data_IF_209019523858
#
_entry.id   IF_209019523858
#
_cell.length_a   1.000
_cell.length_b   1.000
_cell.length_c   1.000
_cell.angle_alpha   90.00
_cell.angle_beta   90.00
_cell.angle_gamma   90.00
#
_symmetry.space_group_name_H-M   'P 1'
#
loop_
_entity.id
_entity.type
_entity.pdbx_description
1 polymer ?
#
# COMPACT_ATOMS: atom_id res chain seq x y z
N UNK A 1 9.73 -18.88 23.88
CA UNK A 1 8.89 -17.49 24.99
C UNK A 1 9.21 -16.43 23.92
N UNK A 2 8.11 -15.27 23.95
CA UNK A 2 8.88 -14.08 23.14
C UNK A 2 9.99 -13.59 24.01
N UNK A 3 10.99 -13.47 22.97
CA UNK A 3 12.45 -12.52 23.47
C UNK A 3 12.15 -11.45 24.20
N UNK A 4 11.32 -10.48 23.57
CA UNK A 4 10.90 -9.76 23.76
C UNK A 4 9.74 -8.74 25.02
N UNK A 5 9.89 -8.50 26.21
CA UNK A 5 8.68 -8.44 27.14
C UNK A 5 8.82 -7.15 27.68
N UNK A 6 7.73 -6.47 28.40
CA UNK A 6 7.98 -5.30 28.94
C UNK A 6 8.88 -5.13 30.07
N UNK A 7 8.95 -4.13 30.93
CA UNK A 7 8.93 -3.13 30.19
C UNK A 7 9.95 -3.10 28.87
N UNK A 8 9.42 -2.25 27.55
CA UNK A 8 10.90 -2.19 26.79
C UNK A 8 11.42 -1.09 27.18
N UNK A 9 12.39 -1.12 26.20
CA UNK A 9 13.82 0.17 25.78
C UNK A 9 13.23 0.51 24.09
N UNK A 10 13.58 1.39 23.50
CA UNK A 10 13.71 1.76 22.29
C UNK A 10 13.94 0.70 21.70
N UNK A 11 15.08 -0.21 21.45
CA UNK A 11 15.87 -1.18 21.10
C UNK A 11 14.55 -2.05 20.92
N UNK A 12 13.92 -3.00 21.91
CA UNK A 12 13.43 -4.09 22.54
C UNK A 12 11.83 -3.61 21.74
N UNK A 13 11.12 -2.57 22.17
CA UNK A 13 10.21 -1.90 20.77
C UNK A 13 10.32 -1.96 19.53
N UNK A 14 11.34 -1.53 19.25
CA UNK A 14 11.68 -1.75 17.23
C UNK A 14 11.91 -2.89 17.11
N UNK A 15 12.42 -3.75 17.87
CA UNK A 15 12.57 -5.25 17.43
C UNK A 15 11.65 -6.12 17.74
N UNK A 16 10.46 -5.98 18.41
CA UNK A 16 9.08 -6.33 18.89
C UNK A 16 8.10 -5.82 17.59
N UNK A 17 7.97 -4.73 17.06
CA UNK A 17 7.22 -4.20 16.33
C UNK A 17 8.08 -4.98 14.58
N UNK A 18 9.34 -5.43 14.53
CA UNK A 18 9.83 -6.10 13.48
C UNK A 18 9.05 -7.24 13.31
N UNK A 19 9.35 -7.94 14.39
CA UNK A 19 8.76 -9.53 14.83
C UNK A 19 7.38 -9.80 14.52
N UNK A 20 6.28 -8.84 14.72
CA UNK A 20 5.05 -8.27 14.78
C UNK A 20 5.15 -8.14 13.49
N UNK A 21 5.61 -7.02 12.48
CA UNK A 21 6.01 -7.07 10.81
C UNK A 21 5.97 -8.23 9.94
N UNK A 22 6.90 -9.39 10.64
CA UNK A 22 7.40 -10.86 9.76
C UNK A 22 6.23 -11.63 10.51
N UNK A 23 5.75 -11.88 11.18
CA UNK A 23 4.74 -12.59 11.95
C UNK A 23 3.79 -12.66 11.15
N UNK A 24 3.02 -11.22 11.20
CA UNK A 24 1.93 -10.97 10.24
C UNK A 24 2.09 -11.08 8.45
N UNK A 25 3.43 -10.93 8.22
CA UNK A 25 3.52 -11.32 6.37
C UNK A 25 3.99 -12.62 6.26
N UNK A 26 3.63 -13.23 7.32
CA UNK A 26 3.16 -14.70 6.94
C UNK A 26 1.62 -15.51 6.87
N UNK A 27 0.92 -15.00 6.90
CA UNK A 27 -0.28 -14.48 7.07
C UNK A 27 -0.68 -16.18 7.30
N UNK A 28 -0.70 -16.45 8.53
CA UNK A 28 -0.95 -18.00 9.12
C UNK A 28 -1.40 -17.25 10.15
N UNK A 29 -3.03 -17.16 10.35
CA UNK A 29 -3.54 -16.74 11.20
C UNK A 29 -3.50 -17.77 12.66
N UNK A 30 -3.19 -19.35 12.74
CA UNK A 30 -3.00 -19.75 13.91
C UNK A 30 -1.37 -19.52 13.92
N UNK A 31 -0.76 -18.96 13.51
CA UNK A 31 0.83 -18.89 14.32
C UNK A 31 0.84 -17.08 14.68
N UNK A 32 0.02 -16.27 14.09
CA UNK A 32 -0.13 -14.77 14.71
C UNK A 32 -0.87 -15.00 15.42
N UNK A 33 -2.16 -16.19 16.01
CA UNK A 33 -2.96 -16.08 17.44
C UNK A 33 -2.19 -16.27 18.44
N UNK A 34 -1.16 -17.28 18.11
CA UNK A 34 -0.27 -17.33 18.87
C UNK A 34 0.70 -16.26 19.85
N UNK A 35 0.73 -15.01 19.15
CA UNK A 35 1.56 -14.03 19.57
C UNK A 35 0.91 -12.88 20.68
N UNK A 36 -0.93 -13.14 21.03
CA UNK A 36 -2.16 -13.20 21.90
C UNK A 36 -1.77 -13.32 22.74
N UNK A 37 -2.73 -12.59 24.17
CA UNK A 37 -3.23 -13.77 25.52
C UNK A 37 -4.67 -14.58 24.87
N UNK A 38 -5.10 -15.59 25.80
CA UNK A 38 -6.13 -16.22 25.39
C UNK A 38 -7.05 -15.55 25.58
N UNK A 39 -7.35 -14.66 26.36
CA UNK A 39 -8.25 -13.52 26.55
C UNK A 39 -8.19 -12.34 26.07
N UNK A 40 -7.04 -12.42 25.11
CA UNK A 40 -7.02 -10.87 24.50
C UNK A 40 -8.14 -9.79 23.68
N UNK A 41 -8.25 -8.39 24.04
CA UNK A 41 -9.22 -8.00 23.07
C UNK A 41 -8.86 -7.20 22.06
N UNK A 42 -9.57 -7.15 21.01
CA UNK A 42 -9.13 -6.29 19.91
C UNK A 42 -10.00 -5.35 19.31
N UNK A 43 -9.61 -4.43 19.03
CA UNK A 43 -10.90 -3.44 18.06
C UNK A 43 -9.94 -3.33 16.48
N UNK A 44 -10.38 -3.87 15.62
CA UNK A 44 -10.08 -3.71 14.49
C UNK A 44 -10.73 -3.08 13.53
N UNK A 45 -10.12 -1.93 13.36
CA UNK A 45 -11.39 -0.50 12.72
C UNK A 45 -12.56 -0.53 13.71
N UNK A 46 -13.81 -1.30 13.07
CA UNK A 46 -15.13 -1.22 13.93
C UNK A 46 -15.49 -2.63 14.17
N UNK A 47 -14.61 -3.43 14.31
CA UNK A 47 -14.82 -5.02 14.60
C UNK A 47 -14.28 -5.09 16.04
N UNK A 48 -14.70 -5.88 16.55
CA UNK A 48 -14.48 -5.99 18.04
C UNK A 48 -13.82 -7.21 18.25
N UNK A 49 -13.08 -8.10 19.05
CA UNK A 49 -12.80 -9.28 19.05
C UNK A 49 -12.48 -10.02 20.16
N UNK A 50 -12.51 -10.81 21.27
CA UNK A 50 -11.89 -11.50 22.01
C UNK A 50 -11.72 -12.90 22.29
N UNK A 51 -10.28 -13.33 22.33
CA UNK A 51 -9.52 -14.25 22.52
C UNK A 51 -9.08 -14.99 20.77
N UNK A 52 -8.47 -15.86 21.46
CA UNK A 52 -7.52 -16.28 19.80
C UNK A 52 -8.45 -16.76 19.01
N UNK A 53 -9.35 -17.59 19.19
CA UNK A 53 -10.43 -17.97 18.31
C UNK A 53 -10.89 -16.97 17.01
N UNK A 54 -11.35 -15.87 17.87
CA UNK A 54 -12.05 -15.23 17.54
C UNK A 54 -10.63 -14.40 16.01
N UNK A 55 -9.80 -14.00 17.08
CA UNK A 55 -8.41 -13.36 16.30
C UNK A 55 -8.33 -14.66 15.32
N UNK A 56 -8.42 -15.84 15.20
CA UNK A 56 -7.85 -17.10 14.03
C UNK A 56 -9.12 -16.83 12.75
N UNK A 57 -10.46 -16.93 13.53
CA UNK A 57 -11.52 -16.65 12.35
C UNK A 57 -11.36 -14.81 11.65
N UNK A 58 -11.00 -13.96 12.58
CA UNK A 58 -10.71 -13.20 11.82
C UNK A 58 -9.67 -12.83 10.39
N UNK A 59 -8.20 -13.23 10.86
CA UNK A 59 -7.76 -12.80 10.47
C UNK A 59 -7.67 -14.14 8.99
N UNK A 60 -8.41 -15.01 9.02
CA UNK A 60 -8.71 -16.04 8.11
C UNK A 60 -9.56 -15.56 7.21
N UNK A 61 -10.51 -14.79 7.56
CA UNK A 61 -11.50 -14.04 6.28
C UNK A 61 -10.61 -12.43 5.70
N UNK A 62 -9.88 -11.89 6.63
CA UNK A 62 -8.90 -11.10 6.17
C UNK A 62 -7.98 -11.43 4.54
N UNK A 63 -7.44 -12.48 4.80
CA UNK A 63 -6.52 -13.04 3.84
C UNK A 63 -7.30 -13.66 2.64
N UNK A 64 -8.67 -14.12 3.05
CA UNK A 64 -9.35 -14.29 1.69
C UNK A 64 -9.68 -13.04 1.13
N UNK A 65 -10.16 -12.05 1.70
CA UNK A 65 -9.91 -10.86 1.11
C UNK A 65 -9.20 -10.09 0.48
N UNK A 66 -7.93 -9.95 1.75
CA UNK A 66 -6.62 -9.10 0.64
C UNK A 66 -5.66 -10.00 0.44
N UNK A 67 -5.58 -10.19 -0.40
CA UNK A 67 -5.07 -11.40 -1.73
C UNK A 67 -3.68 -10.24 -1.54
N UNK A 68 -2.25 -11.15 -1.81
CA UNK A 68 -0.99 -10.58 -2.32
C UNK A 68 -0.68 -9.58 -1.29
N UNK A 69 -0.72 -9.85 0.23
CA UNK A 69 -0.36 -8.67 1.20
C UNK A 69 0.80 -8.63 1.27
N UNK A 70 1.39 -7.57 1.27
CA UNK A 70 3.06 -6.77 1.66
C UNK A 70 2.68 -6.03 3.17
N UNK A 71 2.68 -6.14 4.52
CA UNK A 71 3.09 -4.92 5.64
C UNK A 71 4.59 -4.89 5.80
N UNK A 72 4.42 -3.56 6.25
CA UNK A 72 5.48 -2.69 6.57
C UNK A 72 4.99 -1.67 7.94
N UNK A 73 5.85 -2.39 9.23
CA UNK A 73 5.16 -1.64 10.05
C UNK A 73 6.75 -1.03 11.06
N UNK A 74 6.37 0.74 11.36
CA UNK A 74 7.32 1.39 11.99
C UNK A 74 7.21 1.39 13.32
N UNK A 75 8.02 1.90 14.54
CA UNK A 75 7.98 2.38 15.77
C UNK A 75 7.47 3.69 16.10
N UNK A 76 6.53 3.97 16.16
CA UNK A 76 5.98 5.48 16.50
C UNK A 76 5.95 5.88 18.11
N UNK A 77 6.00 4.90 19.00
CA UNK A 77 5.99 5.68 20.15
C UNK A 77 6.07 4.04 21.12
N UNK A 78 6.57 4.36 22.08
CA UNK A 78 6.69 3.39 23.85
C UNK A 78 6.13 3.88 25.08
N UNK A 79 5.73 2.71 25.70
CA UNK A 79 5.97 3.29 27.19
C UNK A 79 5.50 2.05 27.89
N UNK A 80 6.40 1.50 29.31
CA UNK A 80 6.20 0.88 30.08
C UNK A 80 6.27 -0.69 28.65
N UNK A 81 4.89 -1.07 29.20
CA UNK A 81 4.38 -2.23 28.51
C UNK A 81 3.41 -2.19 27.17
N UNK A 82 3.81 -0.90 26.51
CA UNK A 82 2.56 -0.63 25.19
C UNK A 82 3.76 -0.22 24.21
N UNK A 83 3.43 0.09 22.94
CA UNK A 83 3.76 0.07 21.70
C UNK A 83 2.74 0.85 21.04
N UNK A 84 2.91 2.45 20.77
CA UNK A 84 2.29 2.84 19.43
C UNK A 84 2.97 2.19 17.89
N UNK A 85 2.27 1.98 17.16
CA UNK A 85 2.92 1.76 15.30
C UNK A 85 2.16 2.29 14.64
N UNK A 86 3.28 2.82 13.60
CA UNK A 86 2.17 3.04 12.33
C UNK A 86 2.86 1.95 11.67
N UNK A 87 1.96 1.34 10.35
CA UNK A 87 2.08 0.60 9.21
C UNK A 87 1.42 1.06 8.09
N UNK A 88 1.79 0.00 7.45
CA UNK A 88 1.31 0.21 5.73
C UNK A 88 1.18 -1.14 5.18
N UNK A 89 0.40 -1.86 4.45
CA UNK A 89 0.34 -2.70 3.98
C UNK A 89 -0.57 -2.54 2.59
N UNK A 90 0.03 -3.46 1.09
CA UNK A 90 -0.40 -2.96 0.24
C UNK A 90 -1.27 -4.57 -0.11
N UNK A 91 -2.38 -4.61 -0.42
CA UNK A 91 -3.42 -6.04 -1.26
C UNK A 91 -3.92 -5.69 -2.34
N UNK A 92 -4.53 -6.70 -2.78
CA UNK A 92 -5.24 -6.58 -3.93
C UNK A 92 -6.42 -7.52 -3.26
N UNK A 93 -7.84 -6.48 -3.43
CA UNK A 93 -9.44 -6.97 -2.71
C UNK A 93 -9.99 -7.74 -3.81
N UNK A 94 -10.13 -8.97 -3.39
CA UNK A 94 -10.95 -9.75 -4.04
C UNK A 94 -12.31 -9.79 -4.32
N UNK A 95 -12.93 -9.17 -3.50
CA UNK A 95 -14.40 -8.73 -3.70
C UNK A 95 -14.41 -7.14 -4.19
N UNK A 96 -13.33 -6.65 -4.77
CA UNK A 96 -13.35 -5.33 -5.65
C UNK A 96 -12.54 -5.42 -6.76
N UNK A 97 -13.13 -5.82 -7.78
CA UNK A 97 -12.12 -6.43 -8.78
C UNK A 97 -12.66 -5.49 -10.24
N UNK A 98 -11.12 -5.42 -10.47
CA UNK A 98 -11.20 -4.37 -12.52
C UNK A 98 -12.10 -4.89 -13.48
N UNK A 99 -12.65 -3.68 -13.65
CA UNK A 99 -13.76 -4.23 -14.81
C UNK A 99 -13.31 -3.46 -15.80
N UNK A 100 -14.12 -3.52 -17.32
CA UNK A 100 -13.40 -2.94 -18.48
C UNK A 100 -13.66 -1.49 -18.52
N UNK A 101 -14.74 -0.67 -17.44
CA UNK A 101 -14.74 0.71 -17.53
C UNK A 101 -13.92 1.20 -16.77
N UNK A 102 -13.25 0.70 -15.52
CA UNK A 102 -12.59 0.98 -15.10
C UNK A 102 -11.07 1.05 -16.17
N UNK A 103 -10.81 0.22 -16.48
CA UNK A 103 -9.77 0.09 -17.43
C UNK A 103 -9.81 1.31 -18.17
N UNK A 104 -10.69 1.76 -18.76
CA UNK A 104 -10.91 2.59 -20.15
C UNK A 104 -11.29 3.99 -19.84
N UNK A 105 -11.46 4.30 -18.34
CA UNK A 105 -11.18 5.22 -17.47
C UNK A 105 -9.99 5.64 -16.73
N UNK A 106 -9.00 4.77 -16.68
CA UNK A 106 -7.97 5.08 -16.77
C UNK A 106 -6.71 4.93 -17.61
N UNK A 107 -7.40 4.48 -18.76
CA UNK A 107 -6.66 5.09 -20.04
C UNK A 107 -7.08 6.30 -20.41
N UNK A 108 -8.17 6.98 -20.74
CA UNK A 108 -8.62 8.08 -20.47
C UNK A 108 -7.57 9.40 -19.73
N UNK A 109 -7.87 8.80 -18.46
CA UNK A 109 -7.03 9.22 -17.87
C UNK A 109 -5.41 9.88 -18.07
N UNK A 110 -4.52 8.43 -18.40
CA UNK A 110 -3.34 8.39 -18.44
C UNK A 110 -3.16 9.52 -19.47
N UNK A 111 -3.55 9.08 -20.63
CA UNK A 111 -3.84 10.00 -21.95
C UNK A 111 -3.62 11.46 -21.74
N UNK A 112 -5.11 12.09 -21.11
CA UNK A 112 -5.63 13.18 -20.49
C UNK A 112 -4.00 13.59 -19.64
N UNK A 113 -3.71 13.15 -18.68
CA UNK A 113 -2.14 13.58 -17.94
C UNK A 113 -0.93 13.83 -19.13
N UNK A 114 -0.90 13.10 -20.03
CA UNK A 114 0.22 13.38 -20.93
C UNK A 114 -0.01 14.49 -21.93
N UNK A 115 -1.22 14.87 -21.87
CA UNK A 115 -1.52 16.25 -22.64
C UNK A 115 -1.11 17.65 -21.74
N UNK A 116 -1.13 17.70 -20.34
CA UNK A 116 -1.14 18.46 -19.65
C UNK A 116 0.72 18.83 -18.89
N UNK A 117 1.37 17.97 -19.47
CA UNK A 117 2.83 18.28 -18.83
C UNK A 117 3.22 18.56 -20.60
N UNK A 118 2.77 19.17 -21.54
CA UNK A 118 3.28 19.60 -22.81
C UNK A 118 3.21 21.31 -22.99
N UNK A 119 2.36 21.94 -21.86
CA UNK A 119 1.87 23.45 -22.16
C UNK A 119 1.85 24.25 -21.50
N UNK A 120 3.00 24.43 -20.32
CA UNK A 120 4.11 25.33 -19.97
C UNK A 120 5.51 25.63 -20.08
N UNK A 121 5.67 25.95 -21.43
CA UNK A 121 7.13 26.59 -22.13
C UNK A 121 6.85 28.74 -21.75
N UNK A 122 7.32 28.98 -20.74
CA UNK A 122 7.16 30.76 -20.57
C UNK A 122 7.85 30.76 -21.79
N UNK A 123 7.12 31.92 -22.94
CA UNK A 123 7.86 32.39 -23.85
C UNK A 123 8.88 33.29 -24.01
N UNK A 124 10.75 33.15 -24.54
CA UNK A 124 11.00 34.57 -24.05
C UNK A 124 10.67 35.44 -25.63
N UNK A 125 10.61 36.75 -25.02
CA UNK A 125 10.26 37.49 -25.80
C UNK A 125 11.73 37.85 -27.15
N UNK A 126 11.71 37.43 -28.17
CA UNK A 126 13.10 37.52 -28.80
C UNK A 126 12.54 38.44 -30.43
N UNK A 127 13.03 39.87 -30.46
CA UNK A 127 13.11 40.23 -31.31
C UNK A 127 14.22 39.81 -32.77
N UNK A 128 13.79 39.76 -33.87
CA UNK A 128 14.91 39.11 -34.40
C UNK A 128 14.81 38.86 -36.22
N UNK A 129 15.16 39.43 -37.13
CA UNK A 129 14.76 39.70 -38.33
C UNK A 129 15.19 38.28 -39.29
N UNK A 130 13.93 37.51 -40.21
CA UNK A 130 14.12 37.34 -41.36
C UNK A 130 14.98 36.01 -42.10
N UNK A 131 14.64 35.63 -42.22
CA UNK A 131 15.29 34.11 -42.98
C UNK A 131 14.52 33.05 -43.75
N UNK A 132 14.43 32.11 -44.76
CA UNK A 132 13.55 31.58 -45.34
C UNK A 132 13.19 30.08 -44.95
N UNK A 133 12.24 30.00 -44.90
CA UNK A 133 11.92 28.28 -44.11
C UNK A 133 12.22 27.21 -45.29
N UNK A 134 13.24 26.19 -45.13
CA UNK A 134 13.29 25.26 -45.46
C UNK A 134 12.46 24.40 -44.98
N UNK A 135 11.49 23.61 -44.95
CA UNK A 135 10.09 23.09 -45.18
C UNK A 135 10.54 21.20 -44.15
N UNK A 136 12.08 20.88 -43.64
CA UNK A 136 12.04 19.52 -42.97
C UNK A 136 10.99 19.64 -41.91
N UNK A 137 10.09 19.34 -41.79
CA UNK A 137 8.98 18.67 -41.13
C UNK A 137 9.54 18.23 -39.27
N UNK A 138 8.96 19.46 -38.69
CA UNK A 138 7.89 19.48 -37.77
C UNK A 138 7.26 18.61 -37.97
N UNK A 139 7.02 17.25 -38.32
CA UNK A 139 6.72 16.20 -37.55
C UNK A 139 6.21 16.37 -36.06
N UNK A 140 5.48 17.33 -36.04
CA UNK A 140 5.13 17.29 -34.32
C UNK A 140 4.42 15.69 -34.16
N UNK A 141 5.19 15.40 -32.75
CA UNK A 141 4.38 14.20 -32.42
C UNK A 141 3.18 14.37 -31.82
N UNK A 142 2.32 14.66 -33.14
CA UNK A 142 0.90 13.87 -32.70
C UNK A 142 0.82 12.37 -31.96
N UNK A 143 1.37 12.27 -30.66
CA UNK A 143 0.73 10.86 -30.15
C UNK A 143 -0.71 10.75 -30.79
N UNK A 144 -1.04 9.76 -31.69
CA UNK A 144 -2.21 9.37 -32.00
C UNK A 144 -2.49 8.66 -30.84
N UNK A 145 -4.16 9.60 -30.56
CA UNK A 145 -4.65 10.02 -29.05
C UNK A 145 -5.13 7.61 -29.07
N UNK A 146 -5.97 7.90 -30.67
CA UNK A 146 -6.66 6.48 -30.03
C UNK A 146 -5.96 5.10 -30.61
N UNK A 147 -4.40 5.10 -31.26
CA UNK A 147 -3.30 4.71 -30.96
C UNK A 147 -2.93 4.09 -29.44
N UNK A 148 -2.71 5.33 -28.44
CA UNK A 148 -2.33 4.97 -27.64
C UNK A 148 -3.28 4.58 -26.37
N UNK A 149 -4.36 5.07 -26.80
CA UNK A 149 -5.69 4.56 -26.15
C UNK A 149 -5.58 3.19 -26.15
N UNK A 150 -5.59 2.33 -27.10
CA UNK A 150 -6.27 1.32 -27.96
C UNK A 150 -4.62 0.52 -27.18
N UNK A 151 -3.64 0.48 -27.13
CA UNK A 151 -2.50 0.40 -26.49
C UNK A 151 -2.30 0.25 -25.06
N UNK A 152 -3.30 0.81 -24.48
CA UNK A 152 -2.55 1.02 -23.02
C UNK A 152 -4.05 -0.10 -22.66
N UNK A 153 -5.46 -0.13 -23.35
CA UNK A 153 -6.62 -0.78 -23.41
C UNK A 153 -5.99 -2.36 -23.16
N UNK A 154 -5.03 -2.57 -24.49
CA UNK A 154 -4.83 -4.32 -24.75
C UNK A 154 -3.77 -4.57 -23.75
N UNK A 155 -2.87 -3.80 -23.11
CA UNK A 155 -1.52 -4.00 -22.25
C UNK A 155 -2.69 -4.34 -20.83
N UNK A 156 -3.79 -3.72 -20.64
CA UNK A 156 -4.47 -4.12 -19.09
C UNK A 156 -5.42 -4.73 -19.23
N UNK A 157 -6.01 -5.39 -20.50
CA UNK A 157 -7.42 -6.01 -20.60
C UNK A 157 -7.40 -7.36 -19.54
N UNK A 158 -6.24 -8.25 -19.97
CA UNK A 158 -5.86 -9.48 -19.16
C UNK A 158 -5.78 -9.46 -17.58
N UNK A 159 -5.81 -7.86 -16.98
CA UNK A 159 -6.39 -8.01 -15.79
C UNK A 159 -7.62 -8.02 -15.43
N UNK A 160 -8.24 -7.47 -16.28
CA UNK A 160 -10.07 -8.07 -15.60
C UNK A 160 -10.37 -9.01 -14.89
N UNK A 161 -10.90 -8.42 -13.86
CA UNK A 161 -11.53 -9.85 -12.68
C UNK A 161 -10.74 -10.05 -11.83
N UNK A 162 -9.28 -9.14 -12.10
CA UNK A 162 -8.19 -9.15 -10.70
C UNK A 162 -8.57 -8.00 -9.89
N UNK A 163 -8.51 -8.41 -8.69
CA UNK A 163 -8.68 -7.33 -7.70
C UNK A 163 -7.71 -6.36 -7.66
N UNK A 164 -8.60 -5.17 -7.37
CA UNK A 164 -7.80 -3.90 -7.42
C UNK A 164 -6.92 -3.49 -6.33
N UNK A 165 -5.90 -2.86 -6.13
CA UNK A 165 -4.94 -2.36 -5.49
C UNK A 165 -4.87 -1.62 -4.52
N UNK A 166 -5.12 -1.47 -3.17
CA UNK A 166 -5.00 -1.08 -2.29
C UNK A 166 -3.70 -0.81 -1.30
N UNK A 167 -3.76 0.30 -0.77
CA UNK A 167 -2.80 0.52 0.16
C UNK A 167 -3.59 1.17 1.61
N UNK A 168 -3.39 0.51 2.60
CA UNK A 168 -3.80 0.78 4.04
C UNK A 168 -2.80 1.03 4.77
N UNK A 169 -2.89 3.08 5.13
CA UNK A 169 -2.49 3.49 6.07
C UNK A 169 -3.31 3.60 7.63
N UNK A 170 -2.48 2.95 8.77
CA UNK A 170 -2.62 2.86 9.93
C UNK A 170 -2.04 3.03 11.28
N UNK A 171 -2.66 3.33 12.42
CA UNK A 171 -2.21 2.93 13.34
C UNK A 171 -2.40 2.02 14.31
N UNK A 172 -1.46 1.27 15.05
CA UNK A 172 -1.72 0.52 15.83
C UNK A 172 -1.41 1.21 17.97
N UNK A 173 -1.93 0.34 18.94
CA UNK A 173 -1.71 0.69 20.09
C UNK A 173 -2.05 -0.81 20.40
N UNK A 174 -0.66 -1.45 21.27
CA UNK A 174 -0.49 -2.51 21.72
C UNK A 174 -0.69 -2.29 23.11
N UNK A 175 -1.19 -3.47 24.17
CA UNK A 175 -0.85 -3.28 25.37
C UNK A 175 -0.04 -4.80 25.83
N UNK A 176 0.65 -5.12 25.94
CA UNK A 176 1.34 -6.33 26.68
C UNK A 176 1.01 -6.84 27.98
N UNK A 177 1.40 -8.67 28.00
CA UNK A 177 0.97 -9.49 29.41
C UNK A 177 2.46 -8.86 29.95
N UNK A 178 2.81 -9.63 30.93
CA UNK A 178 4.36 -9.72 31.88
C UNK A 178 4.90 -11.22 30.84
N UNK A 179 4.22 -11.63 30.15
CA UNK A 179 4.66 -12.98 29.35
C UNK A 179 5.31 -12.81 27.91
N UNK A 180 4.94 -11.35 27.60
CA UNK A 180 5.36 -10.53 26.09
C UNK A 180 4.25 -10.61 24.92
N UNK A 181 2.96 -11.44 25.59
CA UNK A 181 2.27 -11.80 24.38
C UNK A 181 1.22 -10.30 24.62
N UNK A 182 0.49 -10.29 23.51
CA UNK A 182 -0.49 -9.22 23.40
C UNK A 182 -1.70 -9.40 23.99
N UNK A 183 -2.35 -8.17 24.72
CA UNK A 183 -3.65 -8.28 25.59
C UNK A 183 -4.61 -7.46 25.10
N UNK A 184 -3.86 -6.60 24.19
CA UNK A 184 -4.83 -5.62 23.77
C UNK A 184 -4.36 -5.10 22.59
N UNK A 185 -4.72 -5.17 21.73
CA UNK A 185 -4.79 -4.35 20.20
C UNK A 185 -5.77 -3.46 20.03
N UNK A 186 -5.52 -2.53 19.33
CA UNK A 186 -6.06 -1.66 18.93
C UNK A 186 -5.88 -0.81 17.45
N UNK A 187 -6.80 -0.78 16.53
CA UNK A 187 -6.09 -0.67 14.80
C UNK A 187 -6.70 0.12 14.70
N UNK A 188 -6.71 1.43 13.77
CA UNK A 188 -7.59 2.33 12.48
C UNK A 188 -6.59 2.21 11.40
N UNK A 189 -7.26 2.01 10.68
CA UNK A 189 -6.72 2.32 9.27
C UNK A 189 -7.54 2.36 8.35
N UNK A 190 -6.98 3.34 6.85
CA UNK A 190 -7.76 4.11 5.62
C UNK A 190 -7.07 3.04 4.41
N UNK A 191 -8.38 2.85 3.29
CA UNK A 191 -7.62 2.35 2.40
C UNK A 191 -7.81 3.47 1.48
N UNK A 192 -6.61 3.62 0.56
CA UNK A 192 -6.08 4.03 -0.79
C UNK A 192 -6.55 3.36 -1.52
N UNK A 193 -6.92 3.47 -2.87
CA UNK A 193 -6.86 3.08 -4.67
C UNK A 193 -5.48 3.20 -5.08
N UNK A 194 -4.79 2.61 -4.98
CA UNK A 194 -3.83 2.66 -5.87
C UNK A 194 -3.43 2.31 -7.38
N UNK A 195 -2.72 3.63 -8.23
CA UNK A 195 -2.67 3.73 -9.72
C UNK A 195 -4.17 3.32 -10.38
N UNK A 196 -4.92 3.76 -10.07
CA UNK A 196 -6.87 3.38 -10.53
C UNK A 196 -7.20 1.76 -10.09
N UNK A 197 -6.29 1.95 -8.90
CA UNK A 197 -6.75 -0.37 -8.81
C UNK A 197 -5.37 -1.11 -9.80
N UNK A 198 -4.92 -0.70 -10.17
CA UNK A 198 -4.05 -1.76 -11.26
C UNK A 198 -2.83 -1.89 -10.68
N UNK A 199 -2.01 -2.66 -11.01
CA UNK A 199 -0.99 -3.27 -9.90
C UNK A 199 0.67 -2.62 -10.15
N UNK A 200 0.41 -1.44 -10.64
CA UNK A 200 1.61 -0.73 -11.67
C UNK A 200 2.38 0.50 -10.07
N UNK A 201 2.65 1.20 -10.97
CA UNK A 201 3.56 2.46 -10.57
C UNK A 201 3.35 3.02 -9.35
N UNK A 202 2.44 2.67 -8.29
CA UNK A 202 2.39 3.65 -7.37
C UNK A 202 2.91 2.65 -6.13
N UNK A 203 2.53 1.34 -6.74
CA UNK A 203 2.74 0.13 -5.97
C UNK A 203 4.47 0.37 -4.95
N UNK A 204 4.45 0.27 -3.35
CA UNK A 204 5.78 0.87 -3.22
C UNK A 204 6.17 -1.24 -3.11
N UNK A 205 5.68 -2.06 -3.08
CA UNK A 205 5.84 -3.44 -2.31
C UNK A 205 5.59 -4.21 -3.92
N UNK A 206 6.40 -3.42 -4.58
CA UNK A 206 5.86 -3.73 -6.68
C UNK A 206 7.04 -4.67 -6.75
N UNK A 207 7.15 -5.29 -8.09
CA UNK A 207 8.25 -5.74 -9.13
C UNK A 207 9.86 -5.31 -8.33
N UNK A 208 10.73 -5.83 -7.83
CA UNK A 208 12.04 -5.13 -8.10
C UNK A 208 12.34 -5.21 -6.11
N UNK A 209 11.32 -5.16 -5.41
CA UNK A 209 11.29 -4.65 -4.05
C UNK A 209 11.63 -6.28 -3.72
N UNK A 210 13.36 -6.22 -3.07
CA UNK A 210 13.84 -7.76 -2.34
C UNK A 210 13.11 -7.83 -0.88
N UNK A 211 12.94 -6.89 -0.44
CA UNK A 211 12.49 -6.72 1.22
C UNK A 211 12.01 -5.79 1.46
N UNK A 212 10.74 -6.12 2.30
CA UNK A 212 9.94 -4.98 2.85
C UNK A 212 10.69 -3.32 3.66
N UNK A 213 11.67 -4.00 4.08
CA UNK A 213 12.31 -2.57 4.96
C UNK A 213 14.08 -2.11 3.43
N UNK A 214 13.64 -2.87 2.17
CA UNK A 214 14.32 -1.98 0.92
C UNK A 214 13.98 -0.71 0.76
N UNK A 215 12.37 -0.47 0.81
CA UNK A 215 11.52 0.42 0.56
C UNK A 215 11.93 1.73 1.38
N UNK A 216 12.29 3.24 0.97
CA UNK A 216 12.30 3.83 2.15
C UNK A 216 11.05 4.72 1.49
N UNK A 217 10.49 5.35 2.54
CA UNK A 217 9.16 5.55 2.99
C UNK A 217 9.41 6.93 3.85
N UNK A 218 9.63 8.34 2.94
CA UNK A 218 9.71 9.87 3.30
C UNK A 218 8.68 10.11 2.89
N UNK A 219 8.79 11.84 2.76
CA UNK A 219 7.94 12.86 2.78
C UNK A 219 6.34 12.70 1.92
N UNK A 220 7.32 11.97 0.44
CA UNK A 220 7.00 12.28 -0.66
C UNK A 220 5.98 11.04 -0.94
N UNK A 221 5.76 10.19 0.26
CA UNK A 221 4.86 9.17 0.31
C UNK A 221 3.54 9.26 1.22
N UNK A 222 3.50 10.61 1.63
CA UNK A 222 2.26 11.36 2.46
C UNK A 222 1.25 12.11 1.56
#
# INVERSE_FOLDING_TARGET
MAANKPPFTAETARQKVKAAQDLWNTQDPARIALAYTPDSVWRNRSTFLRGQDAIKTFLSAKWAKEQDYVLRKELFAFTDNRIAVQFWYEYRDAHDVLTREDIIEAAKAAVGAGFATSGAGTLPTVSGTGGPESSESRESREIDLAAALDSFITLHLPQIGQGKWKRCYGLEDWTFAPDGRMRKRQMSGNDVLLGMGLGGDERWFGAGVKGVEDVVIGEEHW
#
